data_IF_947335094698
#
_entry.id   IF_947335094698
#
_cell.length_a   1.000
_cell.length_b   1.000
_cell.length_c   1.000
_cell.angle_alpha   90.00
_cell.angle_beta   90.00
_cell.angle_gamma   90.00
#
_symmetry.space_group_name_H-M   'P 1'
#
loop_
_entity.id
_entity.type
_entity.pdbx_description
1 polymer ?
#
# COMPACT_ATOMS: atom_id res chain seq x y z
N UNK A 1 -32.52 -19.88 -51.22
CA UNK A 1 -32.01 -20.33 -50.22
C UNK A 1 -30.81 -19.29 -49.66
N UNK A 2 -31.12 -18.26 -48.89
CA UNK A 2 -30.03 -17.13 -48.41
C UNK A 2 -29.03 -18.16 -48.15
N UNK A 3 -27.78 -17.31 -48.08
CA UNK A 3 -26.67 -17.72 -47.69
C UNK A 3 -26.73 -16.90 -46.16
N UNK A 4 -26.71 -17.76 -45.16
CA UNK A 4 -26.82 -17.21 -43.51
C UNK A 4 -24.74 -16.98 -43.86
N UNK A 5 -24.43 -15.60 -43.42
CA UNK A 5 -23.10 -14.99 -43.05
C UNK A 5 -23.18 -15.55 -42.21
N UNK A 6 -22.47 -16.97 -41.47
CA UNK A 6 -21.55 -17.25 -40.19
C UNK A 6 -20.71 -16.22 -39.70
N UNK A 7 -19.99 -15.55 -40.69
CA UNK A 7 -19.16 -14.78 -39.60
C UNK A 7 -19.66 -13.33 -39.04
N UNK A 8 -20.85 -12.90 -39.00
CA UNK A 8 -21.66 -12.15 -38.58
C UNK A 8 -22.15 -12.85 -37.38
N UNK A 9 -22.94 -14.11 -36.92
CA UNK A 9 -22.77 -14.66 -36.08
C UNK A 9 -21.65 -14.94 -35.20
N UNK A 10 -20.26 -15.42 -36.07
CA UNK A 10 -18.93 -15.67 -35.22
C UNK A 10 -19.19 -14.12 -34.34
N UNK A 11 -19.08 -13.07 -35.19
CA UNK A 11 -18.48 -11.95 -34.55
C UNK A 11 -19.53 -11.48 -33.82
N UNK A 12 -20.93 -11.71 -33.74
CA UNK A 12 -21.75 -11.28 -31.94
C UNK A 12 -21.96 -11.66 -31.07
N UNK A 13 -21.07 -13.61 -31.07
CA UNK A 13 -20.97 -14.15 -30.60
C UNK A 13 -19.27 -14.04 -29.37
N UNK A 14 -18.54 -13.56 -29.76
CA UNK A 14 -16.98 -13.09 -29.37
C UNK A 14 -17.21 -11.69 -28.72
N UNK A 15 -18.33 -10.81 -29.56
CA UNK A 15 -18.47 -9.34 -28.90
C UNK A 15 -19.13 -10.10 -27.80
N UNK A 16 -20.19 -10.68 -27.73
CA UNK A 16 -21.04 -11.19 -26.07
C UNK A 16 -20.20 -11.68 -25.18
N UNK A 17 -19.52 -12.57 -25.46
CA UNK A 17 -18.59 -13.04 -24.33
C UNK A 17 -17.50 -12.43 -23.89
N UNK A 18 -17.03 -11.20 -24.89
CA UNK A 18 -16.31 -10.09 -24.66
C UNK A 18 -16.62 -9.10 -23.56
N UNK A 19 -18.57 -8.82 -23.26
CA UNK A 19 -19.13 -8.15 -23.02
C UNK A 19 -19.48 -9.44 -21.45
N UNK A 20 -19.58 -10.02 -21.63
CA UNK A 20 -19.88 -11.05 -20.42
C UNK A 20 -18.51 -10.59 -19.55
N UNK A 21 -17.60 -11.28 -19.62
CA UNK A 21 -15.95 -11.26 -19.40
C UNK A 21 -15.75 -9.70 -18.50
N UNK A 22 -16.29 -8.30 -19.73
CA UNK A 22 -16.03 -6.99 -19.15
C UNK A 22 -16.92 -6.94 -18.16
N UNK A 23 -18.15 -7.06 -17.89
CA UNK A 23 -19.56 -7.38 -16.96
C UNK A 23 -18.96 -8.08 -15.76
N UNK A 24 -18.16 -9.21 -15.67
CA UNK A 24 -17.81 -9.67 -14.90
C UNK A 24 -16.40 -9.21 -13.82
N UNK A 25 -15.74 -8.73 -15.07
CA UNK A 25 -14.92 -7.49 -14.00
C UNK A 25 -14.96 -6.33 -13.86
N UNK A 26 -16.19 -5.59 -14.25
CA UNK A 26 -16.81 -4.52 -13.20
C UNK A 26 -17.35 -4.97 -12.63
N UNK A 27 -17.79 -5.60 -12.15
CA UNK A 27 -19.16 -6.66 -10.72
C UNK A 27 -17.85 -6.90 -10.04
N UNK A 28 -17.09 -7.64 -10.35
CA UNK A 28 -16.08 -7.96 -9.05
C UNK A 28 -15.33 -6.79 -8.48
N UNK A 29 -14.94 -5.86 -9.62
CA UNK A 29 -14.51 -4.50 -9.45
C UNK A 29 -15.66 -3.84 -8.63
N UNK A 30 -17.61 -4.05 -8.71
CA UNK A 30 -18.70 -3.09 -8.12
C UNK A 30 -18.23 -3.52 -6.70
N UNK A 31 -18.22 -4.54 -6.59
CA UNK A 31 -17.93 -5.78 -5.42
C UNK A 31 -16.49 -4.60 -4.38
N UNK A 32 -17.16 -3.15 -4.12
CA UNK A 32 -16.36 -2.31 -2.91
C UNK A 32 -17.58 -2.37 -1.95
N UNK A 33 -17.36 -3.45 -1.37
CA UNK A 33 -17.63 -3.73 -0.10
C UNK A 33 -16.29 -3.28 1.07
N UNK A 34 -16.36 -1.99 1.06
CA UNK A 34 -15.53 -1.10 1.20
C UNK A 34 -14.14 -0.86 1.35
N UNK A 35 -13.17 -0.06 1.51
CA UNK A 35 -11.75 -0.55 1.26
C UNK A 35 -11.23 -1.48 2.29
N UNK A 36 -11.12 -2.99 1.66
CA UNK A 36 -10.74 -4.40 2.75
C UNK A 36 -10.43 -4.19 3.58
N UNK A 37 -11.75 -4.04 4.93
CA UNK A 37 -10.75 -3.86 6.25
C UNK A 37 -9.86 -4.53 6.38
N UNK A 38 -8.75 -4.31 6.72
CA UNK A 38 -7.58 -5.06 6.70
C UNK A 38 -7.82 -6.59 8.16
N UNK A 39 -7.26 -7.52 7.22
CA UNK A 39 -8.09 -8.37 8.03
C UNK A 39 -7.10 -8.21 9.43
N UNK A 40 -7.46 -8.93 10.68
CA UNK A 40 -6.54 -8.26 12.16
C UNK A 40 -5.37 -8.57 12.42
N UNK A 41 -4.80 -10.06 11.44
CA UNK A 41 -3.95 -10.66 11.25
C UNK A 41 -3.00 -9.68 10.14
N UNK A 42 -3.52 -9.05 9.58
CA UNK A 42 -3.10 -8.36 8.48
C UNK A 42 -2.49 -7.01 9.12
N UNK A 43 -3.35 -6.60 9.82
CA UNK A 43 -3.04 -5.14 10.39
C UNK A 43 -2.03 -5.53 11.66
N UNK A 44 -1.64 -6.98 12.19
CA UNK A 44 -0.87 -6.78 13.01
C UNK A 44 0.55 -7.22 12.48
N UNK A 45 0.37 -7.76 11.05
CA UNK A 45 1.95 -7.66 10.09
C UNK A 45 2.16 -6.62 10.67
N UNK A 46 1.64 -5.61 9.60
CA UNK A 46 1.76 -3.96 9.74
C UNK A 46 2.67 -3.33 10.91
N UNK A 47 2.09 -3.75 11.97
CA UNK A 47 2.69 -3.29 13.56
C UNK A 47 3.90 -3.61 13.87
N UNK A 48 4.11 -5.28 13.08
CA UNK A 48 5.64 -5.48 13.51
C UNK A 48 6.76 -5.50 12.49
N UNK A 49 5.76 -5.10 11.41
CA UNK A 49 7.14 -4.33 10.04
C UNK A 49 7.23 -2.80 10.68
N UNK A 50 6.25 -1.67 10.60
CA UNK A 50 6.79 -0.55 11.57
C UNK A 50 7.67 -0.95 12.69
N UNK A 51 7.55 -1.41 13.94
CA UNK A 51 8.20 -1.56 14.66
C UNK A 51 9.52 -2.32 14.68
N UNK A 52 9.72 -2.61 13.52
CA UNK A 52 10.85 -3.37 12.78
C UNK A 52 11.67 -2.27 12.36
N UNK A 53 11.00 -1.46 11.63
CA UNK A 53 11.73 -0.11 10.79
C UNK A 53 12.00 0.92 12.24
N UNK A 54 10.86 1.32 12.97
CA UNK A 54 11.46 2.25 13.83
C UNK A 54 12.61 1.78 14.36
N UNK A 55 12.46 0.27 14.76
CA UNK A 55 13.69 0.11 16.02
C UNK A 55 15.18 -0.06 14.78
N UNK A 56 15.54 0.14 13.62
CA UNK A 56 16.37 0.53 12.93
C UNK A 56 17.22 2.09 13.22
N UNK A 57 16.01 3.06 13.55
CA UNK A 57 16.61 4.41 13.56
C UNK A 57 16.50 4.81 14.74
N UNK A 58 15.29 3.84 16.05
CA UNK A 58 15.85 4.06 17.32
C UNK A 58 15.62 2.94 18.00
N UNK A 59 17.29 2.51 18.82
CA UNK A 59 17.20 1.17 19.49
C UNK A 59 16.32 0.86 21.02
N UNK A 60 16.20 1.99 20.60
CA UNK A 60 15.02 2.22 22.10
C UNK A 60 13.65 2.53 22.49
N UNK A 61 13.34 1.75 21.02
CA UNK A 61 11.51 1.98 20.69
C UNK A 61 11.10 1.56 21.92
N UNK A 62 10.83 0.34 22.92
CA UNK A 62 9.84 0.18 23.52
C UNK A 62 9.74 0.46 24.85
N UNK A 63 10.94 1.41 24.92
CA UNK A 63 10.75 2.13 26.19
C UNK A 63 10.02 3.28 25.79
N UNK A 64 10.42 4.12 24.53
CA UNK A 64 9.86 5.49 24.21
C UNK A 64 8.19 5.46 24.08
N UNK A 65 7.84 4.15 23.63
CA UNK A 65 6.46 3.77 23.43
C UNK A 65 5.42 2.83 24.32
N UNK A 66 6.61 2.91 25.69
CA UNK A 66 6.08 1.66 26.54
C UNK A 66 5.60 0.43 26.17
N UNK A 67 6.27 -0.07 25.49
CA UNK A 67 5.39 -1.72 24.90
C UNK A 67 6.32 -2.40 25.36
N UNK A 68 5.59 -3.55 26.00
CA UNK A 68 6.37 -4.60 26.39
C UNK A 68 7.08 -5.42 25.19
N UNK A 69 7.93 -6.10 24.94
CA UNK A 69 8.66 -7.08 23.58
C UNK A 69 7.51 -8.72 23.87
N UNK A 70 7.30 -8.87 25.29
CA UNK A 70 6.51 -10.01 25.61
C UNK A 70 5.29 -9.89 25.42
N UNK A 71 4.67 -8.53 25.03
CA UNK A 71 3.38 -8.22 24.88
C UNK A 71 3.05 -8.25 23.55
N UNK A 72 3.73 -7.94 22.59
CA UNK A 72 3.72 -8.48 21.07
C UNK A 72 4.45 -9.79 20.67
N UNK A 73 4.78 -10.80 21.48
CA UNK A 73 5.17 -12.02 21.14
C UNK A 73 4.10 -13.02 21.59
N UNK A 74 3.03 -12.62 23.00
CA UNK A 74 2.01 -13.19 22.86
C UNK A 74 1.13 -12.83 21.76
N UNK A 75 0.97 -11.71 21.31
CA UNK A 75 -0.12 -11.38 20.13
C UNK A 75 0.61 -12.25 19.40
N UNK A 76 1.56 -12.39 18.64
CA UNK A 76 1.66 -12.83 17.73
C UNK A 76 1.65 -14.55 17.78
N UNK A 77 1.58 -15.16 18.78
CA UNK A 77 1.16 -16.30 19.40
C UNK A 77 0.05 -16.51 19.00
N UNK A 78 -0.66 -15.88 19.41
CA UNK A 78 -2.15 -15.83 19.70
C UNK A 78 -2.57 -15.91 18.23
N UNK A 79 -2.40 -15.17 17.39
CA UNK A 79 -2.46 -15.33 16.14
C UNK A 79 -1.95 -16.11 15.11
N UNK A 80 -0.93 -16.66 15.40
CA UNK A 80 -0.27 -18.08 14.71
C UNK A 80 -1.63 -18.74 14.98
N UNK A 81 -1.89 -18.81 16.20
CA UNK A 81 -2.82 -19.98 16.96
C UNK A 81 -4.35 -20.00 16.35
N UNK A 82 -4.59 -18.85 16.52
CA UNK A 82 -5.93 -18.73 16.09
C UNK A 82 -6.09 -17.54 15.07
N UNK A 83 -5.90 -17.78 13.58
CA UNK A 83 -5.92 -16.88 12.35
C UNK A 83 -7.25 -16.04 12.54
N UNK A 84 -8.48 -16.63 12.61
CA UNK A 84 -9.65 -16.32 12.16
C UNK A 84 -10.71 -16.13 13.87
N UNK A 85 -10.04 -16.37 14.92
CA UNK A 85 -11.10 -16.44 15.88
C UNK A 85 -10.45 -15.77 16.86
N UNK A 86 -9.98 -14.49 16.48
CA UNK A 86 -9.38 -12.92 17.66
C UNK A 86 -10.80 -12.56 18.46
N UNK A 87 -10.56 -12.54 19.84
CA UNK A 87 -11.58 -11.80 20.38
C UNK A 87 -11.39 -10.14 20.27
N UNK A 88 -12.16 -9.87 20.20
CA UNK A 88 -12.49 -8.07 19.88
C UNK A 88 -11.56 -7.27 20.77
N UNK A 89 -11.32 -8.07 22.05
CA UNK A 89 -10.66 -6.85 22.92
C UNK A 89 -8.83 -6.66 22.28
N UNK A 90 -8.42 -8.31 21.53
CA UNK A 90 -7.14 -8.40 20.66
C UNK A 90 -7.28 -7.25 20.12
N UNK A 91 -8.14 -7.38 18.74
CA UNK A 91 -8.20 -6.38 17.88
C UNK A 91 -8.15 -4.80 18.16
N UNK A 92 -8.77 -4.52 19.38
CA UNK A 92 -8.80 -3.35 19.45
C UNK A 92 -6.93 -2.79 20.54
N UNK A 93 -6.69 -3.65 20.74
CA UNK A 93 -5.63 -3.90 21.49
C UNK A 93 -4.38 -3.29 20.12
N UNK A 94 -4.64 -4.25 18.98
CA UNK A 94 -3.61 -4.29 17.68
C UNK A 94 -3.61 -2.81 16.98
N UNK A 95 -4.89 -2.23 16.88
CA UNK A 95 -5.71 -1.40 16.70
C UNK A 95 -5.04 0.32 17.02
N UNK A 96 -4.75 0.15 18.98
CA UNK A 96 -4.28 1.10 19.80
C UNK A 96 -2.94 1.19 19.03
N UNK A 97 -2.25 0.12 19.01
CA UNK A 97 -1.31 -0.19 18.70
C UNK A 97 -0.50 0.70 17.56
N UNK A 98 -1.04 0.21 16.72
CA UNK A 98 -0.67 1.07 15.40
C UNK A 98 -0.94 2.57 15.34
N UNK A 99 -2.15 3.28 16.15
CA UNK A 99 -2.54 4.50 16.49
C UNK A 99 -1.15 5.12 17.53
N UNK A 100 -0.59 4.34 18.40
CA UNK A 100 0.80 4.99 19.17
C UNK A 100 1.90 4.78 18.23
N UNK A 101 2.06 3.89 17.24
CA UNK A 101 3.15 3.70 16.43
C UNK A 101 2.58 4.59 15.10
N UNK A 102 1.78 5.57 14.88
CA UNK A 102 1.57 6.48 13.79
C UNK A 102 1.64 7.67 14.53
N UNK A 103 1.39 7.57 15.59
CA UNK A 103 1.65 9.17 16.72
C UNK A 103 3.33 8.88 16.89
N UNK A 104 4.04 8.22 17.31
CA UNK A 104 5.12 8.10 16.97
C UNK A 104 6.26 8.55 15.73
N UNK A 105 5.78 7.48 14.72
CA UNK A 105 6.41 7.94 13.48
C UNK A 105 6.23 9.55 13.28
N UNK A 106 4.94 10.26 13.14
CA UNK A 106 4.82 11.20 13.13
C UNK A 106 5.55 12.35 13.44
N UNK A 107 5.44 11.91 15.11
CA UNK A 107 6.73 12.96 16.00
C UNK A 107 8.52 13.18 15.62
N UNK A 108 9.09 11.52 15.36
CA UNK A 108 10.55 11.61 14.97
C UNK A 108 10.67 11.46 13.93
N UNK A 109 10.01 10.95 12.57
CA UNK A 109 10.25 11.18 11.24
C UNK A 109 9.36 12.04 10.88
N UNK A 110 9.40 13.28 10.84
CA UNK A 110 8.37 14.34 9.58
C UNK A 110 8.22 13.64 8.28
N UNK A 111 7.07 13.42 7.78
CA UNK A 111 6.81 12.81 6.16
C UNK A 111 7.76 14.17 5.49
N UNK A 112 8.92 13.93 5.01
CA UNK A 112 9.36 15.16 3.70
C UNK A 112 8.07 14.97 2.76
N UNK A 113 7.42 16.28 1.89
CA UNK A 113 5.99 15.75 0.96
C UNK A 113 7.23 15.49 0.13
N UNK A 114 6.24 14.71 -0.95
CA UNK A 114 7.19 14.24 -2.20
C UNK A 114 7.13 15.57 -3.09
N UNK A 115 6.53 16.45 -2.58
CA UNK A 115 6.77 18.27 -3.39
C UNK A 115 7.77 18.45 -3.25
N UNK A 116 8.33 18.61 -1.69
CA UNK A 116 9.23 18.97 -0.84
C UNK A 116 10.71 17.72 -1.70
N UNK A 117 10.39 16.55 -1.89
CA UNK A 117 12.01 15.90 -2.14
C UNK A 117 11.81 15.93 -3.57
N UNK A 118 11.01 16.56 -4.64
CA UNK A 118 11.06 16.64 -5.77
C UNK A 118 11.65 18.11 -6.19
N UNK A 119 11.46 19.25 -5.51
CA UNK A 119 12.24 20.31 -5.39
C UNK A 119 14.07 20.73 -5.12
N UNK A 120 13.61 19.59 -3.73
CA UNK A 120 15.21 19.08 -3.55
C UNK A 120 15.84 18.34 -4.71
N UNK A 121 15.83 17.81 -5.08
CA UNK A 121 15.98 17.10 -6.54
C UNK A 121 16.08 17.89 -7.48
N UNK A 122 15.39 18.58 -8.02
CA UNK A 122 15.54 19.51 -8.85
C UNK A 122 16.84 20.38 -8.93
N UNK A 123 17.02 21.13 -7.69
CA UNK A 123 17.73 22.12 -6.94
C UNK A 123 19.14 21.80 -7.26
N UNK A 124 19.28 20.76 -6.67
CA UNK A 124 20.57 19.56 -7.40
C UNK A 124 21.22 19.43 -8.56
N UNK A 125 20.24 18.85 -9.42
CA UNK A 125 20.14 19.30 -11.07
C UNK A 125 20.12 20.68 -12.07
N UNK A 126 19.59 21.58 -11.59
CA UNK A 126 19.40 22.85 -11.75
C UNK A 126 20.71 23.23 -12.48
N UNK A 127 22.09 23.07 -12.45
CA UNK A 127 23.24 23.46 -13.06
C UNK A 127 23.89 22.12 -13.45
N UNK A 128 23.00 20.87 -13.77
CA UNK A 128 23.86 19.98 -14.66
C UNK A 128 23.46 20.00 -16.13
N UNK A 129 24.31 19.93 -16.72
CA UNK A 129 24.92 20.33 -18.29
C UNK A 129 24.22 18.61 -18.16
N UNK A 130 23.71 18.20 -19.69
CA UNK A 130 23.37 17.05 -19.72
C UNK A 130 23.95 15.74 -20.04
N UNK A 131 23.69 14.85 -18.97
CA UNK A 131 25.32 13.55 -19.04
C UNK A 131 24.52 12.54 -19.65
N UNK A 132 25.20 12.61 -20.89
CA UNK A 132 24.49 12.01 -22.12
C UNK A 132 24.53 10.02 -21.48
N UNK A 133 25.29 9.97 -20.43
CA UNK A 133 25.51 8.30 -19.72
C UNK A 133 24.26 8.11 -18.79
N UNK A 134 23.78 9.58 -18.09
CA UNK A 134 22.34 9.65 -17.07
C UNK A 134 20.51 9.21 -17.78
N UNK A 135 20.49 9.21 -18.73
CA UNK A 135 19.50 9.17 -20.31
C UNK A 135 18.43 9.92 -19.13
N UNK A 136 18.43 11.11 -18.65
CA UNK A 136 17.92 12.12 -17.93
C UNK A 136 17.74 13.86 -18.80
N UNK A 137 16.77 14.20 -19.25
CA UNK A 137 16.57 15.07 -19.83
C UNK A 137 15.94 16.25 -18.69
N UNK A 138 16.64 17.29 -18.24
CA UNK A 138 16.38 18.80 -17.27
C UNK A 138 15.34 18.83 -17.59
N UNK A 139 14.27 18.89 -16.81
CA UNK A 139 12.86 19.87 -16.99
C UNK A 139 12.76 21.24 -17.32
N UNK A 140 13.44 21.99 -16.89
CA UNK A 140 13.84 23.26 -17.02
C UNK A 140 14.82 23.45 -17.96
N UNK A 141 14.43 24.03 -19.32
CA UNK A 141 15.24 24.27 -20.27
C UNK A 141 14.17 26.07 -20.72
N UNK A 142 14.47 27.09 -19.79
CA UNK A 142 13.90 28.32 -20.60
C UNK A 142 13.92 28.67 -22.37
N UNK A 143 12.56 28.16 -22.78
CA UNK A 143 12.61 28.52 -23.98
C UNK A 143 12.56 29.97 -23.89
N UNK A 144 13.71 30.35 -24.85
CA UNK A 144 14.06 31.63 -25.53
C UNK A 144 13.00 32.15 -26.64
#
# INVERSE_FOLDING_TARGET
MGKMNYSKVEEALTEGLYKMKVNQILESSKNKDDPKALHPAQKFIAVVQELKWIKKTSPDIYKKIKISKKEISSLAEIIKKRRDSLKESEVKRIDELLEIIKKYKKKEMPQIDDEDLIEEENDRHHYKRHNVSEKWIPLDVPRN
#
